data_IF_556353283524
#
_entry.id   IF_556353283524
#
_cell.length_a   1.000
_cell.length_b   1.000
_cell.length_c   1.000
_cell.angle_alpha   90.00
_cell.angle_beta   90.00
_cell.angle_gamma   90.00
#
_symmetry.space_group_name_H-M   'P 1'
#
loop_
_entity.id
_entity.type
_entity.pdbx_description
1 polymer ?
#
# COMPACT_ATOMS: atom_id res chain seq x y z
N UNK A 1 -4.47 -15.79 15.38
CA UNK A 1 -3.45 -14.40 15.81
C UNK A 1 -4.59 -13.85 13.97
N UNK A 2 -4.13 -12.31 14.26
CA UNK A 2 -5.11 -11.75 13.19
C UNK A 2 -4.97 -12.08 11.68
N UNK A 3 -5.66 -11.24 10.97
CA UNK A 3 -4.69 -11.16 9.21
C UNK A 3 -4.67 -9.99 9.35
N UNK A 4 -3.15 -10.09 8.97
CA UNK A 4 -1.98 -8.75 8.66
C UNK A 4 -2.37 -8.25 6.96
N UNK A 5 -2.76 -6.75 6.87
CA UNK A 5 -2.92 -6.55 5.55
C UNK A 5 -1.90 -5.01 5.52
N UNK A 6 -1.30 -4.46 4.81
CA UNK A 6 -0.91 -3.88 4.54
C UNK A 6 -1.23 -2.85 3.13
N UNK A 7 -1.80 -1.67 3.44
CA UNK A 7 -2.70 -0.89 2.90
C UNK A 7 -1.35 0.23 1.73
N UNK A 8 -0.71 0.44 0.83
CA UNK A 8 0.05 0.80 0.18
C UNK A 8 -0.69 1.40 -0.77
N UNK A 9 0.31 2.91 -1.20
CA UNK A 9 -0.25 3.77 -2.40
C UNK A 9 -0.53 4.95 -2.09
N UNK A 10 -1.19 5.79 -2.88
CA UNK A 10 -1.49 7.35 -2.93
C UNK A 10 -1.60 7.53 -1.14
N UNK A 11 -2.20 9.08 -0.79
CA UNK A 11 -2.05 9.27 0.82
C UNK A 11 -3.07 10.75 0.45
N UNK A 12 -3.74 10.99 -0.64
CA UNK A 12 -4.81 12.25 -1.29
C UNK A 12 -5.98 12.26 -0.97
N UNK A 13 -6.38 10.90 -0.17
CA UNK A 13 -8.08 10.42 0.21
C UNK A 13 -7.89 10.05 1.53
N UNK A 14 -9.40 9.56 1.22
CA UNK A 14 -9.90 8.66 3.04
C UNK A 14 -9.70 7.18 2.81
N UNK A 15 -9.57 6.60 1.26
CA UNK A 15 -9.92 5.30 0.97
C UNK A 15 -9.35 3.71 1.96
N UNK A 16 -8.01 4.65 3.15
CA UNK A 16 -7.53 3.60 3.88
C UNK A 16 -8.50 4.06 5.20
N UNK A 17 -8.90 5.20 5.55
CA UNK A 17 -9.85 4.78 6.48
C UNK A 17 -11.87 4.65 5.93
N UNK A 18 -11.95 4.66 4.79
CA UNK A 18 -13.26 3.18 4.47
C UNK A 18 -12.48 2.33 4.28
N UNK A 19 -11.66 1.41 4.08
CA UNK A 19 -10.99 0.19 4.11
C UNK A 19 -11.18 -0.37 6.19
N UNK A 20 -10.86 0.31 6.29
CA UNK A 20 -10.68 0.38 8.18
C UNK A 20 -12.32 0.45 8.53
N UNK A 21 -13.42 1.24 8.23
CA UNK A 21 -14.99 1.11 8.82
C UNK A 21 -15.12 -0.15 7.93
N UNK A 22 -14.94 -0.29 6.51
CA UNK A 22 -16.10 -2.00 6.42
C UNK A 22 -15.34 -2.86 6.90
N UNK A 23 -14.06 -3.11 7.32
CA UNK A 23 -13.68 -4.06 8.40
C UNK A 23 -14.70 -4.14 9.29
N UNK A 24 -14.10 -3.00 10.36
CA UNK A 24 -14.88 -3.46 11.31
C UNK A 24 -16.28 -3.49 11.07
N UNK A 25 -17.24 -3.00 10.37
CA UNK A 25 -18.64 -2.69 10.00
C UNK A 25 -18.68 -4.70 10.00
N UNK A 26 -18.14 -5.25 8.99
CA UNK A 26 -17.93 -6.69 8.54
C UNK A 26 -17.19 -7.80 10.30
N UNK A 27 -16.78 -6.79 11.04
CA UNK A 27 -16.90 -7.74 12.13
C UNK A 27 -15.10 -8.68 12.07
N UNK A 28 -14.37 -8.11 10.92
CA UNK A 28 -13.02 -8.82 10.41
C UNK A 28 -11.89 -8.85 10.96
N UNK A 29 -11.48 -10.07 11.89
CA UNK A 29 -9.97 -9.99 12.73
C UNK A 29 -8.80 -9.57 11.93
N UNK A 30 -8.94 -8.37 11.51
CA UNK A 30 -7.87 -7.75 10.20
C UNK A 30 -7.10 -6.49 11.21
N UNK A 31 -5.94 -6.80 11.09
CA UNK A 31 -4.55 -5.35 11.46
C UNK A 31 -4.37 -5.00 10.15
N UNK A 32 -5.13 -3.68 10.07
CA UNK A 32 -4.71 -2.59 8.89
C UNK A 32 -3.22 -1.78 9.11
N UNK A 33 -2.68 -1.94 8.07
CA UNK A 33 -0.96 -1.01 8.89
C UNK A 33 -0.91 -0.41 7.34
N UNK A 34 -0.04 0.56 7.41
CA UNK A 34 0.30 1.76 6.15
C UNK A 34 1.66 2.37 5.99
N UNK A 35 2.24 2.95 4.94
CA UNK A 35 3.33 4.20 5.24
C UNK A 35 2.91 5.02 6.13
N UNK A 36 4.20 5.95 6.56
CA UNK A 36 3.83 7.02 6.97
C UNK A 36 3.50 8.04 5.92
N UNK A 37 1.99 8.47 6.32
CA UNK A 37 0.55 9.16 5.76
C UNK A 37 1.20 10.85 5.53
N UNK A 38 1.96 11.53 6.71
CA UNK A 38 2.10 12.88 6.86
C UNK A 38 3.43 12.94 6.27
N UNK A 39 3.11 13.73 5.01
CA UNK A 39 4.35 13.96 4.30
C UNK A 39 5.46 14.90 4.53
N UNK A 40 5.26 15.56 5.61
CA UNK A 40 6.20 16.85 6.33
C UNK A 40 7.50 15.66 6.61
N UNK A 41 6.99 14.60 7.48
CA UNK A 41 7.20 13.07 8.78
C UNK A 41 8.13 12.40 7.35
N UNK A 42 7.77 11.95 6.04
CA UNK A 42 7.96 11.06 5.33
C UNK A 42 9.13 12.02 4.73
N UNK A 43 9.35 12.83 3.94
CA UNK A 43 10.18 13.63 3.16
C UNK A 43 11.35 13.77 4.37
N UNK A 44 11.21 14.40 5.77
CA UNK A 44 12.38 14.77 6.91
C UNK A 44 12.82 13.40 7.51
N UNK A 45 12.16 12.14 6.81
CA UNK A 45 12.59 10.41 7.81
C UNK A 45 14.09 10.35 7.58
N UNK A 46 15.03 10.72 7.05
CA UNK A 46 16.56 11.10 6.96
C UNK A 46 17.39 11.82 7.32
N UNK A 47 16.64 13.00 7.75
CA UNK A 47 17.05 14.71 8.34
C UNK A 47 17.87 14.17 9.11
N UNK A 48 17.81 13.75 10.66
CA UNK A 48 18.05 13.57 11.80
C UNK A 48 19.64 12.69 11.38
N UNK A 49 19.91 11.80 10.43
CA UNK A 49 21.05 11.30 10.49
C UNK A 49 22.00 12.57 9.55
N UNK A 50 22.49 13.82 9.74
CA UNK A 50 23.34 14.89 8.95
C UNK A 50 22.48 15.64 8.69
N UNK A 51 23.22 17.00 7.98
CA UNK A 51 22.61 18.07 6.87
C UNK A 51 22.47 17.36 5.85
N UNK A 52 21.93 17.80 4.66
CA UNK A 52 22.38 17.35 3.37
C UNK A 52 21.73 18.57 2.27
N UNK A 53 22.25 19.23 1.75
CA UNK A 53 22.16 20.12 0.86
C UNK A 53 21.38 20.12 -0.23
N UNK A 54 22.07 19.29 -0.82
CA UNK A 54 21.54 18.09 -2.65
C UNK A 54 20.36 17.77 -2.41
N UNK A 55 18.74 18.29 -3.08
CA UNK A 55 17.70 17.42 -2.78
C UNK A 55 17.60 16.10 -3.15
N UNK A 56 18.40 15.33 -4.07
CA UNK A 56 18.49 14.04 -4.82
C UNK A 56 18.85 12.99 -3.62
N UNK A 57 20.00 13.40 -2.43
CA UNK A 57 20.75 12.53 -1.72
C UNK A 57 19.90 12.60 -0.30
N UNK A 58 19.12 14.28 -0.03
CA UNK A 58 17.68 13.98 0.86
C UNK A 58 16.84 13.08 0.76
N UNK A 59 16.84 12.98 -0.40
CA UNK A 59 15.29 12.45 -1.02
C UNK A 59 16.00 10.72 -0.88
N UNK A 60 16.95 10.16 -0.89
CA UNK A 60 17.45 9.28 -1.26
C UNK A 60 17.60 8.51 0.37
N UNK A 61 18.01 9.38 0.99
CA UNK A 61 17.83 9.56 2.89
C UNK A 61 16.82 9.01 3.25
N UNK A 62 16.15 9.94 2.99
CA UNK A 62 14.24 9.47 3.63
C UNK A 62 13.71 8.74 2.86
N UNK A 63 13.95 8.02 1.87
CA UNK A 63 13.43 6.95 1.16
C UNK A 63 13.72 5.74 1.53
N UNK A 64 14.99 5.43 2.06
CA UNK A 64 15.61 4.53 2.65
C UNK A 64 14.96 4.35 3.91
N UNK A 65 14.92 5.45 4.84
CA UNK A 65 14.48 5.26 6.34
C UNK A 65 13.06 4.99 6.24
N UNK A 66 12.38 5.33 5.21
CA UNK A 66 11.03 4.95 4.86
C UNK A 66 11.14 3.45 4.79
N UNK A 67 11.60 3.15 3.78
CA UNK A 67 11.92 1.78 3.41
C UNK A 67 12.41 0.52 4.54
N UNK A 68 12.29 0.99 5.06
CA UNK A 68 12.95 0.18 6.71
C UNK A 68 11.29 -0.35 7.24
N UNK A 69 10.62 0.67 7.42
CA UNK A 69 9.48 0.38 8.05
C UNK A 69 8.31 -0.29 6.80
N UNK A 70 8.44 0.27 5.46
CA UNK A 70 7.43 -0.07 4.48
C UNK A 70 7.73 -1.46 3.89
N UNK A 71 8.99 -1.86 4.06
CA UNK A 71 9.43 -3.42 3.60
C UNK A 71 9.25 -4.44 4.42
N UNK A 72 9.23 -3.88 5.91
CA UNK A 72 8.85 -4.58 6.76
C UNK A 72 7.89 -4.98 7.21
N UNK A 73 6.55 -4.43 7.30
CA UNK A 73 5.33 -4.16 7.00
C UNK A 73 4.91 -5.09 6.01
N UNK A 74 5.53 -4.70 4.78
CA UNK A 74 5.31 -5.56 3.53
C UNK A 74 5.36 -7.40 3.51
N UNK A 75 6.83 -7.29 4.36
CA UNK A 75 7.50 -8.88 4.45
C UNK A 75 6.24 -9.71 5.57
N UNK A 76 5.85 -8.71 6.36
CA UNK A 76 5.05 -9.41 7.59
C UNK A 76 3.44 -9.65 6.88
N UNK A 77 2.77 -8.71 6.08
CA UNK A 77 1.92 -8.95 6.08
C UNK A 77 0.93 -10.31 5.39
N UNK A 78 -0.04 -10.61 5.09
CA UNK A 78 -0.84 -11.64 4.88
C UNK A 78 -1.52 -11.38 3.57
N UNK A 79 -1.59 -10.26 3.45
CA UNK A 79 -2.26 -9.92 1.88
C UNK A 79 -1.73 -8.04 1.52
N UNK A 80 -1.49 -7.39 0.90
CA UNK A 80 -1.45 -6.44 0.54
C UNK A 80 -2.47 -5.35 -0.57
N UNK A 81 -2.69 -4.60 -0.46
CA UNK A 81 -3.82 -3.65 -1.24
C UNK A 81 -2.64 -2.22 -1.45
N UNK A 82 -2.89 -2.32 -2.96
CA UNK A 82 -1.69 -1.18 -3.80
C UNK A 82 -3.22 -0.54 -4.17
N UNK A 83 -3.18 0.88 -3.55
CA UNK A 83 -4.44 2.05 -4.24
C UNK A 83 -3.26 3.10 -5.43
N UNK A 84 -3.65 3.08 -6.47
CA UNK A 84 -3.16 3.40 -7.41
C UNK A 84 -4.13 4.88 -7.20
N UNK A 85 -3.83 5.67 -6.98
CA UNK A 85 -4.87 7.44 -7.43
C UNK A 85 -4.51 7.76 -8.49
N UNK A 86 -5.68 9.32 -8.53
CA UNK A 86 -5.53 10.19 -9.72
C UNK A 86 -4.62 11.33 -9.73
N UNK A 87 -3.80 11.63 -8.72
CA UNK A 87 -2.83 12.42 -8.34
C UNK A 87 -1.31 12.18 -8.57
N UNK A 88 -0.79 12.52 -9.82
CA UNK A 88 0.73 11.96 -9.17
C UNK A 88 0.71 10.70 -10.23
N UNK A 89 2.90 10.57 -10.32
CA UNK A 89 2.71 9.12 -11.54
C UNK A 89 2.56 8.02 -10.20
N UNK A 90 2.33 8.11 -8.83
CA UNK A 90 2.46 7.05 -8.24
C UNK A 90 3.40 5.40 -7.76
N UNK A 91 4.73 6.40 -8.38
CA UNK A 91 5.64 5.21 -8.36
C UNK A 91 6.15 4.26 -7.38
N UNK A 92 5.89 4.85 -6.60
CA UNK A 92 5.68 4.37 -4.72
C UNK A 92 5.50 2.90 -4.86
N UNK A 93 3.81 3.60 -5.25
CA UNK A 93 3.35 2.05 -5.74
C UNK A 93 3.74 1.24 -6.15
N UNK A 94 3.65 1.25 -7.83
CA UNK A 94 4.23 0.55 -8.72
C UNK A 94 5.18 -0.42 -7.90
N UNK A 95 6.69 0.39 -7.22
CA UNK A 95 7.19 -0.62 -6.78
C UNK A 95 6.85 -1.40 -5.71
N UNK A 96 5.89 -0.58 -4.59
CA UNK A 96 5.93 -1.49 -3.55
C UNK A 96 5.02 -2.42 -4.49
N UNK A 97 3.82 -2.49 -5.34
CA UNK A 97 3.42 -3.98 -6.35
C UNK A 97 4.71 -4.77 -6.49
N UNK A 98 5.30 -4.55 -7.41
CA UNK A 98 6.41 -5.15 -7.80
C UNK A 98 7.75 -5.58 -6.52
N UNK A 99 7.36 -5.26 -5.49
CA UNK A 99 8.17 -6.09 -4.55
C UNK A 99 7.29 -7.13 -3.61
N UNK A 100 5.81 -6.59 -3.92
CA UNK A 100 5.12 -8.23 -3.67
C UNK A 100 5.45 -9.50 -4.44
N UNK A 101 5.69 -8.60 -5.99
CA UNK A 101 5.37 -9.97 -6.92
C UNK A 101 6.81 -10.59 -6.49
N UNK A 102 7.79 -9.92 -6.23
CA UNK A 102 9.14 -10.65 -6.46
C UNK A 102 9.57 -11.48 -4.82
N UNK A 103 8.60 -10.90 -3.73
CA UNK A 103 8.55 -11.76 -2.50
C UNK A 103 7.34 -12.79 -2.58
N UNK A 104 6.67 -12.87 -4.15
CA UNK A 104 5.01 -13.73 -3.84
C UNK A 104 4.30 -13.50 -2.51
N UNK A 105 4.12 -11.73 -1.77
CA UNK A 105 3.59 -12.06 -1.20
C UNK A 105 1.60 -11.37 -2.12
N UNK A 106 0.86 -11.94 -2.05
CA UNK A 106 0.00 -11.85 -2.38
C UNK A 106 -0.49 -10.39 -2.15
N UNK A 107 -1.14 -9.69 -3.25
CA UNK A 107 -1.64 -8.14 -3.71
C UNK A 107 -2.23 -8.08 -4.29
N UNK A 108 -3.48 -6.59 -4.32
CA UNK A 108 -4.70 -6.30 -4.51
C UNK A 108 -4.84 -5.14 -5.12
N UNK A 109 -4.78 -4.88 -6.49
CA UNK A 109 -4.47 -3.56 -6.99
C UNK A 109 -6.46 -2.91 -6.64
N UNK A 110 -5.76 -1.26 -6.59
CA UNK A 110 -7.17 -0.61 -6.35
C UNK A 110 -7.30 0.41 -7.00
N UNK A 111 -7.87 0.50 -8.02
CA UNK A 111 -7.96 1.57 -8.90
C UNK A 111 -9.11 1.58 -9.47
N UNK A 112 -9.94 2.60 -10.76
CA UNK A 112 -9.84 3.23 -11.75
C UNK A 112 -9.94 2.49 -13.48
N UNK A 113 -10.70 2.46 -14.04
CA UNK A 113 -10.45 1.81 -15.19
C UNK A 113 -10.03 2.87 -16.06
N UNK A 114 -9.61 3.95 -15.88
CA UNK A 114 -8.47 4.92 -17.04
C UNK A 114 -7.38 4.76 -16.54
N UNK A 115 -6.58 3.61 -16.31
CA UNK A 115 -5.31 3.63 -15.60
C UNK A 115 -4.87 1.82 -15.71
N UNK A 116 -5.85 1.29 -16.42
CA UNK A 116 -5.79 -0.58 -16.02
C UNK A 116 -5.06 -0.64 -18.14
N UNK A 117 -4.83 0.27 -18.55
CA UNK A 117 -3.45 -0.24 -19.56
C UNK A 117 -2.37 0.46 -19.33
N UNK A 118 -2.03 1.23 -18.34
CA UNK A 118 -0.87 1.39 -17.87
C UNK A 118 -0.26 0.81 -16.48
N UNK A 119 -1.50 -0.15 -15.96
CA UNK A 119 -0.99 -0.97 -14.84
C UNK A 119 -0.73 -2.42 -15.81
N UNK A 120 -0.84 -2.86 -16.36
CA UNK A 120 -1.17 -3.96 -17.05
C UNK A 120 -0.51 -5.46 -16.85
N UNK A 121 1.21 -4.90 -16.35
CA UNK A 121 2.21 -5.77 -15.96
C UNK A 121 1.87 -5.95 -14.57
N UNK A 122 1.29 -4.70 -14.29
CA UNK A 122 1.49 -4.68 -12.61
C UNK A 122 -0.13 -5.73 -11.97
N UNK A 123 -1.30 -5.68 -13.03
CA UNK A 123 -2.36 -6.34 -12.61
C UNK A 123 -2.24 -7.76 -13.02
N UNK A 124 -1.59 -7.89 -13.77
CA UNK A 124 -0.84 -9.01 -13.97
C UNK A 124 -0.38 -9.87 -13.06
N UNK A 125 0.20 -9.75 -12.02
CA UNK A 125 1.32 -10.43 -11.18
C UNK A 125 0.15 -9.97 -9.82
N UNK A 126 -1.37 -9.20 -9.91
CA UNK A 126 -1.92 -9.14 -8.90
C UNK A 126 -3.36 -10.29 -8.78
N UNK A 127 -3.52 -10.74 -7.57
CA UNK A 127 -4.42 -11.55 -7.17
C UNK A 127 -6.18 -11.11 -7.68
N UNK A 128 -6.04 -9.80 -7.62
CA UNK A 128 -7.53 -9.33 -8.19
C UNK A 128 -6.95 -7.54 -8.39
N UNK A 129 -7.75 -7.57 -8.89
CA UNK A 129 -8.14 -5.70 -9.27
C UNK A 129 -9.62 -5.17 -8.48
N UNK A 130 -9.48 -4.70 -7.48
CA UNK A 130 -10.64 -4.04 -7.19
C UNK A 130 -10.63 -2.39 -7.55
N UNK A 131 -11.73 -1.58 -8.14
CA UNK A 131 -12.56 -0.57 -8.35
C UNK A 131 -13.00 0.22 -7.40
N UNK A 132 -13.40 -0.78 -6.18
CA UNK A 132 -14.09 0.31 -5.29
C UNK A 132 -13.43 -0.78 -3.88
N UNK A 133 -13.20 0.23 -2.71
CA UNK A 133 -12.55 -0.04 -1.25
C UNK A 133 -13.94 -1.03 -0.62
N UNK A 134 -14.96 -0.78 -1.12
CA UNK A 134 -16.42 -2.35 -1.09
C UNK A 134 -15.85 -3.67 -1.51
N UNK A 135 -15.24 -3.74 -2.29
CA UNK A 135 -14.52 -4.79 -3.19
C UNK A 135 -13.11 -5.54 -2.66
N UNK A 136 -12.80 -4.81 -1.54
CA UNK A 136 -11.16 -4.90 -0.75
C UNK A 136 -12.06 -5.34 0.23
N UNK A 137 -12.87 -4.99 0.64
CA UNK A 137 -13.13 -5.71 1.88
C UNK A 137 -14.32 -7.06 2.01
N UNK A 138 -14.51 -6.90 0.34
CA UNK A 138 -15.28 -8.03 0.11
C UNK A 138 -14.68 -9.49 -0.03
N UNK A 139 -13.07 -8.95 -0.55
CA UNK A 139 -12.30 -10.25 -0.58
C UNK A 139 -11.80 -10.25 0.91
N UNK A 140 -11.33 -9.93 1.64
CA UNK A 140 -11.08 -10.20 2.90
C UNK A 140 -12.60 -10.41 3.66
N UNK A 141 -13.98 -10.58 3.26
CA UNK A 141 -14.83 -11.28 4.18
C UNK A 141 -14.61 -12.79 3.21
N UNK A 142 -14.22 -12.93 1.99
CA UNK A 142 -13.97 -14.26 1.49
C UNK A 142 -12.77 -15.22 1.97
N UNK A 143 -11.49 -14.40 1.91
CA UNK A 143 -10.70 -14.76 2.64
C UNK A 143 -10.55 -15.41 3.90
N UNK A 144 -11.09 -15.06 4.38
CA UNK A 144 -11.58 -14.86 6.31
C UNK A 144 -12.65 -15.94 6.43
N UNK A 145 -13.48 -16.08 5.52
CA UNK A 145 -14.55 -17.06 5.94
C UNK A 145 -14.23 -18.62 6.64
N UNK A 146 -14.88 -18.91 7.69
CA UNK A 146 -14.78 -20.56 8.10
C UNK A 146 -14.62 -21.26 7.04
N UNK A 147 -13.87 -22.19 7.12
CA UNK A 147 -14.96 -23.62 6.21
C UNK A 147 -15.75 -24.50 6.53
#
# INVERSE_FOLDING_TARGET
MSFQVYLSGEIHTDWRDEIRRGVEAAGLDVVLTSPVTDHDASDAAGDHLGEEREGFWRDHRSSKVNAIRTRTLIAASDLVVVRFGDKYKQWNAAFDAGYCAALGKPYVTLHSEEIVHPLKEVDAEAMAWARTTDQVVKILEHVLRES
#
